data_IF_968673193873
#
_entry.id   IF_968673193873
#
_cell.length_a   1.000
_cell.length_b   1.000
_cell.length_c   1.000
_cell.angle_alpha   90.00
_cell.angle_beta   90.00
_cell.angle_gamma   90.00
#
_symmetry.space_group_name_H-M   'P 1'
#
loop_
_entity.id
_entity.type
_entity.pdbx_description
1 polymer ?
#
# COMPACT_ATOMS: atom_id res chain seq x y z
N UNK A 1 13.56 -13.07 -19.34
CA UNK A 1 12.27 -13.31 -20.51
C UNK A 1 11.04 -14.14 -19.92
N UNK A 2 11.34 -15.18 -18.90
CA UNK A 2 10.13 -15.73 -17.96
C UNK A 2 9.81 -15.25 -16.70
N UNK A 3 10.75 -14.13 -16.67
CA UNK A 3 10.61 -13.34 -15.22
C UNK A 3 9.60 -11.76 -16.20
N UNK A 4 9.74 -11.39 -17.32
CA UNK A 4 8.79 -10.23 -18.04
C UNK A 4 7.61 -10.82 -18.29
N UNK A 5 7.15 -12.04 -18.84
CA UNK A 5 6.13 -12.70 -19.08
C UNK A 5 4.82 -12.78 -17.82
N UNK A 6 6.03 -13.34 -16.34
CA UNK A 6 4.97 -13.34 -15.50
C UNK A 6 4.74 -11.73 -14.64
N UNK A 7 5.71 -10.91 -14.74
CA UNK A 7 5.40 -9.67 -14.29
C UNK A 7 3.99 -8.86 -15.28
N UNK A 8 4.01 -9.42 -16.14
CA UNK A 8 2.76 -8.50 -17.40
C UNK A 8 1.75 -9.60 -16.87
N UNK A 9 1.77 -11.03 -16.74
CA UNK A 9 0.89 -11.93 -16.71
C UNK A 9 0.06 -12.67 -15.58
N UNK A 10 0.64 -12.52 -14.17
CA UNK A 10 0.62 -13.30 -13.25
C UNK A 10 0.31 -12.08 -12.22
N UNK A 11 -0.97 -12.68 -11.05
CA UNK A 11 -1.15 -12.22 -9.97
C UNK A 11 -0.42 -12.57 -8.86
N UNK A 12 0.75 -11.51 -8.14
CA UNK A 12 1.55 -12.16 -6.92
C UNK A 12 1.00 -11.88 -5.66
N UNK A 13 -0.18 -13.22 -5.33
CA UNK A 13 -1.54 -13.31 -4.52
C UNK A 13 -0.73 -14.09 -3.08
N UNK A 14 0.11 -14.69 -3.18
CA UNK A 14 0.99 -15.86 -2.43
C UNK A 14 1.48 -15.25 -1.08
N UNK A 15 2.95 -14.48 -1.79
CA UNK A 15 3.33 -13.53 -0.83
C UNK A 15 2.69 -12.54 -0.17
N UNK A 16 2.12 -11.79 -0.37
CA UNK A 16 1.07 -11.06 0.24
C UNK A 16 0.54 -11.37 1.38
N UNK A 17 -0.43 -12.56 1.14
CA UNK A 17 -1.06 -13.31 2.64
C UNK A 17 -0.03 -13.60 3.41
N UNK A 18 1.04 -14.16 3.64
CA UNK A 18 1.67 -14.28 4.57
C UNK A 18 1.98 -13.56 5.20
N UNK A 19 2.43 -11.82 4.24
CA UNK A 19 3.01 -10.57 5.04
C UNK A 19 1.05 -10.49 6.09
N UNK A 20 0.50 -10.53 5.71
CA UNK A 20 -0.92 -9.97 6.54
C UNK A 20 -1.26 -10.86 7.15
N UNK A 21 -0.94 -12.06 7.30
CA UNK A 21 -1.32 -13.29 8.50
C UNK A 21 0.06 -12.73 9.39
N UNK A 22 1.34 -12.36 9.05
CA UNK A 22 2.05 -12.01 10.05
C UNK A 22 1.73 -11.14 10.60
N UNK A 23 1.01 -9.61 9.99
CA UNK A 23 1.33 -8.52 10.70
C UNK A 23 0.07 -8.56 11.71
N UNK A 24 -1.40 -9.28 11.61
CA UNK A 24 -2.40 -9.78 12.19
C UNK A 24 -2.14 -10.24 13.54
N UNK A 25 -0.81 -11.25 13.67
CA UNK A 25 -0.39 -11.77 14.89
C UNK A 25 0.24 -10.70 15.29
N UNK A 26 0.95 -9.76 14.52
CA UNK A 26 1.67 -8.86 15.66
C UNK A 26 0.76 -7.67 16.17
N UNK A 27 -0.29 -7.15 15.69
CA UNK A 27 -1.43 -6.66 16.29
C UNK A 27 -2.14 -6.76 17.29
N UNK A 28 -2.48 -8.29 17.29
CA UNK A 28 -3.20 -8.93 18.17
C UNK A 28 -2.11 -9.01 19.28
N UNK A 29 -0.82 -9.19 19.41
CA UNK A 29 -0.07 -9.63 20.06
C UNK A 29 0.21 -8.08 21.17
N UNK A 30 0.28 -6.82 20.24
CA UNK A 30 0.46 -5.92 20.43
C UNK A 30 -0.79 -5.14 21.44
N UNK A 31 -1.85 -5.76 20.96
CA UNK A 31 -3.85 -5.26 21.68
C UNK A 31 -3.11 -5.77 23.11
N UNK A 32 -2.78 -7.09 23.29
CA UNK A 32 -2.46 -7.89 24.83
C UNK A 32 -1.65 -7.16 25.76
N UNK A 33 0.07 -7.03 24.68
CA UNK A 33 0.62 -6.25 25.50
C UNK A 33 0.16 -5.16 26.03
N UNK A 34 -0.23 -4.42 25.18
CA UNK A 34 -1.51 -2.99 26.04
C UNK A 34 -1.63 -3.06 26.89
N UNK A 35 -3.01 -4.12 26.70
CA UNK A 35 -3.66 -4.79 27.84
C UNK A 35 -3.34 -4.81 29.55
N UNK A 36 -1.94 -5.89 29.01
CA UNK A 36 -1.78 -6.42 30.03
C UNK A 36 -0.45 -4.92 31.02
N UNK A 37 -0.07 -4.09 30.37
CA UNK A 37 0.90 -2.74 30.73
C UNK A 37 -0.34 -2.26 31.32
N UNK A 38 -1.72 -1.53 30.85
CA UNK A 38 -2.87 -0.77 31.03
C UNK A 38 -3.26 -1.35 32.80
N UNK A 39 -3.48 -2.65 33.03
CA UNK A 39 -4.07 -3.56 34.23
C UNK A 39 -2.42 -3.18 34.96
N UNK A 40 -1.37 -3.19 34.60
CA UNK A 40 -0.06 -2.88 35.33
C UNK A 40 0.19 -1.86 36.05
N UNK A 41 -0.29 -0.67 35.55
CA UNK A 41 -0.61 0.43 35.27
C UNK A 41 -1.15 1.35 36.54
N UNK A 42 -2.27 0.28 36.91
CA UNK A 42 -3.58 0.10 38.23
C UNK A 42 -4.52 1.42 38.10
N UNK A 43 -4.84 2.39 38.91
CA UNK A 43 -5.96 3.28 39.10
C UNK A 43 -5.53 4.65 38.84
N UNK A 44 -4.02 4.89 38.79
CA UNK A 44 -3.66 6.19 39.14
C UNK A 44 -2.91 6.71 37.38
N UNK A 45 -2.92 6.20 36.33
CA UNK A 45 -2.38 6.38 34.83
C UNK A 45 -3.52 5.93 34.14
N UNK A 46 -3.97 6.96 32.73
CA UNK A 46 -4.94 6.20 32.34
C UNK A 46 -4.21 6.24 30.74
N UNK A 47 -4.06 4.70 30.49
CA UNK A 47 -3.57 4.16 28.93
C UNK A 47 -4.49 4.61 28.31
N UNK A 48 -5.89 4.78 28.11
CA UNK A 48 -6.59 4.35 26.50
C UNK A 48 -5.88 5.33 25.60
N UNK A 49 -5.09 6.20 25.32
CA UNK A 49 -4.75 7.01 24.07
C UNK A 49 -3.74 5.41 23.20
N UNK A 50 -2.96 5.20 23.84
CA UNK A 50 -2.39 3.89 23.74
C UNK A 50 -2.98 2.70 22.68
N UNK A 51 -4.04 2.51 22.98
CA UNK A 51 -5.18 1.56 22.12
C UNK A 51 -5.22 1.75 20.78
N UNK A 52 -4.76 3.42 20.57
CA UNK A 52 -5.21 3.62 18.91
C UNK A 52 -4.04 3.22 18.15
N UNK A 53 -2.85 3.04 18.99
CA UNK A 53 -1.59 2.92 17.77
C UNK A 53 -2.00 1.23 17.20
N UNK A 54 -2.31 -0.31 18.05
CA UNK A 54 -3.14 -1.33 17.14
C UNK A 54 -4.11 -0.95 16.14
N UNK A 55 -4.82 0.18 16.43
CA UNK A 55 -5.64 0.33 15.73
C UNK A 55 -5.86 0.75 14.14
N UNK A 56 -4.81 1.81 14.26
CA UNK A 56 -3.88 2.58 13.48
C UNK A 56 -2.99 1.66 12.51
N UNK A 57 -2.54 0.99 12.81
CA UNK A 57 -1.90 -0.42 12.49
C UNK A 57 -3.05 -1.62 11.64
N UNK A 58 -3.89 -1.99 12.30
CA UNK A 58 -5.14 -2.83 11.58
C UNK A 58 -5.92 -2.44 10.55
N UNK A 59 -5.89 -1.42 10.44
CA UNK A 59 -6.67 -0.85 9.19
C UNK A 59 -5.66 -0.65 7.96
N UNK A 60 -4.12 -1.05 7.86
CA UNK A 60 -3.25 -1.59 6.74
C UNK A 60 -3.35 -2.61 6.02
N UNK A 61 -4.09 -3.69 7.01
CA UNK A 61 -4.89 -4.95 6.17
C UNK A 61 -5.64 -4.84 5.58
N UNK A 62 -6.79 -4.07 5.99
CA UNK A 62 -8.19 -4.23 5.83
C UNK A 62 -9.15 -3.79 6.88
N UNK A 63 -10.17 -3.28 6.15
CA UNK A 63 -11.32 -1.85 6.95
C UNK A 63 -11.92 -2.68 8.02
N UNK A 64 -12.67 -4.34 7.57
CA UNK A 64 -13.37 -4.74 8.79
C UNK A 64 -12.35 -5.22 10.05
N UNK A 65 -11.57 -5.40 10.01
CA UNK A 65 -10.30 -6.01 10.78
C UNK A 65 -9.97 -4.65 11.63
N UNK A 66 -10.00 -3.19 11.10
CA UNK A 66 -9.77 -2.31 11.80
C UNK A 66 -10.89 -1.86 12.42
N UNK A 67 -12.05 -2.07 12.30
CA UNK A 67 -12.97 -2.13 13.34
C UNK A 67 -13.05 -3.22 14.37
N UNK A 68 -12.89 -4.15 13.89
CA UNK A 68 -12.63 -5.04 15.12
C UNK A 68 -12.20 -4.75 15.87
N UNK A 69 -10.98 -4.30 15.68
CA UNK A 69 -9.96 -4.26 16.65
C UNK A 69 -9.66 -2.93 17.70
N UNK A 70 -10.88 -1.82 17.09
CA UNK A 70 -11.46 -0.67 17.66
C UNK A 70 -12.65 -0.90 18.63
N UNK A 71 -13.42 -1.87 18.24
CA UNK A 71 -14.42 -2.66 18.91
C UNK A 71 -13.87 -3.49 20.56
N UNK A 72 -12.52 -4.35 20.11
CA UNK A 72 -11.75 -5.33 20.79
C UNK A 72 -11.39 -4.23 22.14
N UNK A 73 -10.38 -3.34 21.78
CA UNK A 73 -9.97 -2.19 22.42
C UNK A 73 -10.44 -1.44 23.10
N UNK A 74 -11.80 -1.13 22.69
CA UNK A 74 -12.58 -0.04 23.63
C UNK A 74 -13.68 -1.24 24.55
N UNK A 75 -13.35 -2.71 24.65
CA UNK A 75 -14.45 -3.25 25.38
C UNK A 75 -13.19 -4.01 26.59
N UNK A 76 -11.93 -4.09 25.93
CA UNK A 76 -10.79 -4.48 26.77
C UNK A 76 -10.44 -3.33 27.58
N UNK A 77 -10.30 -2.10 27.44
CA UNK A 77 -10.56 -1.10 28.18
C UNK A 77 -11.41 -0.69 29.24
N UNK A 78 -12.47 -1.24 28.80
CA UNK A 78 -13.59 -0.61 30.19
C UNK A 78 -13.76 -2.28 30.97
N UNK A 79 -13.37 -3.34 30.51
CA UNK A 79 -13.35 -4.26 31.39
C UNK A 79 -11.92 -4.02 32.20
N UNK A 80 -10.76 -3.86 31.92
CA UNK A 80 -9.63 -3.14 32.92
C UNK A 80 -10.08 -2.03 33.68
N UNK A 81 -10.81 -1.23 32.87
CA UNK A 81 -11.36 -0.11 34.23
C UNK A 81 -12.42 -0.69 35.15
N UNK A 82 -12.86 -1.43 35.03
CA UNK A 82 -14.21 -1.82 35.79
C UNK A 82 -13.99 -2.59 36.87
N UNK A 83 -12.67 -3.66 36.24
CA UNK A 83 -11.75 -4.14 37.05
C UNK A 83 -10.87 -3.66 38.43
N UNK A 84 -10.41 -2.72 37.89
CA UNK A 84 -9.41 -1.55 38.65
C UNK A 84 -10.27 -0.58 39.40
N UNK A 85 -11.64 -0.95 39.39
CA UNK A 85 -12.93 0.02 39.72
C UNK A 85 -12.09 1.98 39.75
N UNK A 86 -11.77 2.14 38.60
CA UNK A 86 -11.11 3.22 38.20
C UNK A 86 -12.23 4.36 38.49
N UNK A 87 -13.53 3.99 38.81
CA UNK A 87 -14.55 4.98 38.52
C UNK A 87 -16.05 4.78 39.32
N UNK A 88 -15.38 4.16 40.70
CA UNK A 88 -16.12 3.43 42.04
C UNK A 88 -17.23 4.09 42.57
N UNK A 89 -16.84 5.42 42.62
CA UNK A 89 -17.88 6.07 42.99
C UNK A 89 -18.61 6.70 42.60
N UNK A 90 -19.02 6.43 40.96
CA UNK A 90 -19.64 7.23 39.90
C UNK A 90 -19.41 6.49 38.70
N UNK A 91 -20.84 5.46 38.73
CA UNK A 91 -20.92 4.37 37.63
C UNK A 91 -21.31 4.85 36.14
N UNK A 92 -21.49 5.91 35.93
CA UNK A 92 -22.11 6.56 34.74
C UNK A 92 -20.49 6.97 34.27
N UNK A 93 -19.68 7.19 34.85
CA UNK A 93 -18.50 7.61 34.10
C UNK A 93 -17.99 6.05 33.48
N UNK A 94 -18.43 5.03 33.18
CA UNK A 94 -17.86 3.69 32.94
C UNK A 94 -18.67 3.66 31.48
N UNK A 95 -19.73 4.19 31.71
CA UNK A 95 -20.95 4.72 29.79
C UNK A 95 -20.22 5.83 29.68
N UNK A 96 -19.77 6.92 30.17
CA UNK A 96 -19.26 7.73 29.09
C UNK A 96 -18.34 7.33 28.80
N UNK A 97 -16.75 7.02 28.93
CA UNK A 97 -15.48 6.44 28.65
C UNK A 97 -16.12 5.78 27.76
N UNK A 98 -16.69 4.60 27.60
CA UNK A 98 -17.16 3.56 26.80
C UNK A 98 -17.48 4.49 25.53
N UNK A 99 -18.88 5.26 25.44
CA UNK A 99 -18.96 6.30 24.85
C UNK A 99 -17.80 6.77 24.00
N UNK A 100 -17.21 7.45 24.85
CA UNK A 100 -16.25 8.64 24.30
C UNK A 100 -14.78 8.33 23.54
N UNK A 101 -14.63 6.98 24.00
CA UNK A 101 -13.34 5.84 23.66
C UNK A 101 -13.91 5.12 22.47
N UNK A 102 -15.24 4.46 22.20
CA UNK A 102 -15.88 3.83 21.01
C UNK A 102 -15.94 5.07 19.57
N UNK A 103 -16.56 6.07 20.26
CA UNK A 103 -16.45 7.40 19.39
C UNK A 103 -15.23 7.68 18.56
N UNK A 104 -14.23 7.80 19.44
CA UNK A 104 -12.90 8.27 19.21
C UNK A 104 -12.04 7.23 18.40
N UNK A 105 -12.39 5.98 18.82
CA UNK A 105 -11.50 4.21 18.22
C UNK A 105 -12.34 4.08 16.57
N UNK A 106 -13.51 4.49 16.75
CA UNK A 106 -14.07 4.11 15.14
C UNK A 106 -14.00 5.21 14.65
N UNK A 107 -13.88 6.44 14.68
CA UNK A 107 -13.61 7.66 14.40
C UNK A 107 -11.96 7.41 13.55
N UNK A 108 -11.35 7.15 14.34
CA UNK A 108 -10.08 6.50 13.86
C UNK A 108 -9.70 5.62 13.11
N UNK A 109 -10.68 4.48 12.86
CA UNK A 109 -10.69 3.24 11.97
C UNK A 109 -10.97 3.96 10.53
N UNK A 110 -12.07 4.63 10.62
CA UNK A 110 -12.57 5.24 9.71
C UNK A 110 -11.89 5.96 8.98
N UNK A 111 -11.21 7.46 9.41
CA UNK A 111 -10.67 8.30 8.81
C UNK A 111 -9.42 7.73 8.17
N UNK A 112 -8.54 6.59 9.29
CA UNK A 112 -7.50 5.76 8.62
C UNK A 112 -7.74 4.75 6.90
N UNK A 113 -8.65 4.16 7.80
CA UNK A 113 -9.58 3.18 6.07
C UNK A 113 -9.58 4.25 5.16
N UNK A 114 -10.63 5.66 5.27
CA UNK A 114 -10.82 6.25 4.34
C UNK A 114 -9.37 6.88 3.41
N UNK A 115 -8.84 7.66 4.39
CA UNK A 115 -6.97 8.19 3.78
C UNK A 115 -6.66 6.85 2.65
N UNK A 116 -6.82 5.72 3.47
CA UNK A 116 -5.81 4.74 2.77
C UNK A 116 -6.57 4.10 1.19
N UNK A 117 -7.37 4.23 1.11
CA UNK A 117 -8.61 4.15 -0.01
C UNK A 117 -8.25 4.97 -0.76
N UNK A 118 -7.97 6.43 -0.56
CA UNK A 118 -7.41 7.69 -1.47
C UNK A 118 -6.24 7.54 -1.90
N UNK A 119 -5.13 7.34 -0.84
CA UNK A 119 -3.75 6.63 -1.32
C UNK A 119 -3.56 5.74 -2.42
N UNK A 120 -4.45 4.59 -2.45
CA UNK A 120 -4.29 3.23 -3.44
C UNK A 120 -5.12 4.23 -4.35
N UNK A 121 -6.19 4.68 -4.20
CA UNK A 121 -7.55 5.47 -5.93
C UNK A 121 -6.14 6.00 -6.27
N UNK A 122 -5.56 7.24 -5.80
CA UNK A 122 -4.82 8.05 -6.59
C UNK A 122 -3.78 6.91 -7.41
N UNK A 123 -3.37 6.10 -6.57
CA UNK A 123 -2.13 5.24 -7.59
C UNK A 123 -2.89 4.67 -8.92
N UNK A 124 -3.70 4.38 -8.27
CA UNK A 124 -4.48 3.52 -9.14
C UNK A 124 -5.22 4.28 -10.17
N UNK A 125 -5.27 5.93 -10.05
CA UNK A 125 -5.53 6.48 -11.03
C UNK A 125 -4.28 7.45 -11.90
N UNK A 126 -3.45 7.07 -11.42
CA UNK A 126 -2.02 7.42 -12.03
C UNK A 126 -1.98 6.77 -13.31
N UNK A 127 -1.86 7.40 -14.37
CA UNK A 127 -1.48 6.86 -15.49
C UNK A 127 -0.05 6.78 -15.92
N UNK A 128 0.86 7.38 -15.26
CA UNK A 128 2.42 7.66 -15.58
C UNK A 128 3.14 7.51 -14.20
N UNK A 129 4.26 7.03 -14.69
CA UNK A 129 5.34 7.17 -13.23
C UNK A 129 5.25 8.38 -13.25
N UNK A 130 5.53 8.60 -11.75
CA UNK A 130 5.90 9.86 -11.26
C UNK A 130 7.23 10.35 -11.23
N UNK A 131 8.41 9.78 -11.48
CA UNK A 131 9.55 10.27 -11.60
C UNK A 131 9.66 10.71 -13.12
N UNK A 132 9.44 9.54 -14.08
CA UNK A 132 10.05 9.80 -15.51
C UNK A 132 9.12 10.02 -16.58
N UNK A 133 7.96 10.01 -16.00
CA UNK A 133 6.55 10.67 -16.89
C UNK A 133 6.34 9.85 -18.08
N UNK A 134 6.69 8.91 -17.67
CA UNK A 134 6.83 6.92 -18.71
C UNK A 134 5.43 6.49 -18.28
N UNK A 135 4.65 5.71 -19.12
CA UNK A 135 3.01 5.24 -18.79
C UNK A 135 3.90 4.11 -17.50
N UNK A 136 3.12 4.06 -16.63
CA UNK A 136 3.10 3.02 -15.55
C UNK A 136 2.72 1.59 -15.86
N UNK A 137 3.05 0.51 -15.24
CA UNK A 137 3.12 -0.67 -15.63
C UNK A 137 1.32 -1.14 -16.03
N UNK A 138 0.51 -0.26 -15.39
CA UNK A 138 -0.58 -0.57 -15.14
C UNK A 138 -1.21 -0.27 -16.66
N UNK A 139 -1.01 1.08 -16.76
CA UNK A 139 -1.77 1.70 -18.14
C UNK A 139 -0.78 1.30 -19.19
N UNK A 140 -0.09 0.54 -18.68
CA UNK A 140 1.04 -0.44 -20.38
C UNK A 140 0.26 -1.22 -20.66
N UNK A 141 -0.12 -2.07 -19.27
CA UNK A 141 -1.11 -3.23 -19.57
C UNK A 141 -2.43 -3.36 -20.32
N UNK A 142 -3.03 -1.81 -20.18
CA UNK A 142 -4.47 -2.02 -20.57
C UNK A 142 -3.98 -1.45 -22.13
N UNK A 143 -2.88 -0.85 -22.22
CA UNK A 143 -2.45 -0.22 -23.61
C UNK A 143 -2.16 -1.53 -24.50
N UNK A 144 -1.30 -2.57 -23.99
CA UNK A 144 -0.73 -3.33 -25.09
C UNK A 144 -2.37 -4.84 -24.71
N UNK A 145 -3.26 -5.00 -23.78
CA UNK A 145 -4.40 -5.99 -24.02
C UNK A 145 -5.12 -5.51 -25.19
N UNK A 146 -5.38 -3.67 -25.42
CA UNK A 146 -6.06 -2.84 -26.41
C UNK A 146 -5.31 -3.17 -27.71
N UNK A 147 -4.02 -2.85 -27.92
CA UNK A 147 -3.30 -3.29 -29.06
C UNK A 147 -3.23 -4.52 -29.79
N UNK A 148 -3.06 -5.78 -28.56
CA UNK A 148 -3.18 -7.00 -28.89
C UNK A 148 -4.24 -7.24 -29.63
N UNK A 149 -5.55 -6.62 -29.41
CA UNK A 149 -6.88 -6.83 -30.31
C UNK A 149 -7.11 -6.39 -31.07
N UNK A 150 -6.44 -5.02 -31.50
CA UNK A 150 -6.24 -4.77 -32.39
C UNK A 150 -5.42 -4.97 -33.66
N UNK A 151 -4.00 -5.45 -33.01
CA UNK A 151 -3.56 -6.66 -33.92
C UNK A 151 -3.48 -7.41 -34.43
N UNK A 152 -4.91 -8.37 -33.56
CA UNK A 152 -5.55 -9.43 -34.20
C UNK A 152 -6.68 -9.26 -35.18
N UNK A 153 -7.17 -8.05 -34.81
CA UNK A 153 -8.31 -7.55 -35.77
C UNK A 153 -8.24 -7.03 -37.21
N UNK A 154 -7.26 -6.38 -37.12
CA UNK A 154 -6.38 -5.83 -38.84
C UNK A 154 -5.27 -6.98 -39.24
N UNK A 155 -4.86 -7.41 -38.28
CA UNK A 155 -3.86 -8.57 -38.84
C UNK A 155 -2.15 -7.29 -38.75
N UNK A 156 -1.70 -6.98 -38.20
CA UNK A 156 -0.32 -6.09 -37.97
C UNK A 156 0.49 -6.58 -36.90
N UNK A 157 1.81 -7.12 -37.20
CA UNK A 157 2.75 -6.83 -36.51
C UNK A 157 2.97 -6.35 -35.22
N UNK A 158 2.39 -6.43 -33.50
CA UNK A 158 3.06 -6.09 -32.69
C UNK A 158 4.01 -6.36 -31.92
N UNK A 159 5.29 -5.87 -31.62
CA UNK A 159 6.17 -5.68 -31.32
C UNK A 159 6.52 -5.17 -29.64
N UNK A 160 7.31 -6.14 -28.78
CA UNK A 160 7.53 -5.26 -27.56
C UNK A 160 9.07 -5.38 -27.61
N UNK A 161 9.08 -4.31 -26.94
CA UNK A 161 11.12 -4.18 -26.45
C UNK A 161 10.71 -4.46 -25.06
N UNK A 162 11.57 -4.99 -24.09
CA UNK A 162 11.97 -4.98 -22.88
C UNK A 162 13.51 -4.45 -22.69
N UNK A 163 13.61 -3.32 -21.87
CA UNK A 163 14.82 -2.55 -21.74
C UNK A 163 14.81 -2.87 -19.90
N UNK A 164 15.90 -3.43 -19.42
CA UNK A 164 16.99 -3.04 -18.26
C UNK A 164 18.00 -2.58 -18.38
N UNK A 165 18.28 -1.72 -17.40
CA UNK A 165 19.26 -0.49 -17.19
C UNK A 165 20.67 -1.44 -16.50
N UNK A 166 21.64 -1.95 -17.58
CA UNK A 166 22.69 -3.06 -16.59
C UNK A 166 23.37 -1.57 -15.19
N UNK A 167 23.72 -2.44 -14.49
CA UNK A 167 24.39 -2.09 -13.25
C UNK A 167 23.51 -0.96 -12.71
N UNK A 168 22.62 -0.57 -12.84
CA UNK A 168 21.52 0.69 -12.31
C UNK A 168 21.89 0.69 -10.75
N UNK A 169 22.19 -0.34 -10.11
CA UNK A 169 22.40 -0.43 -8.27
C UNK A 169 23.60 0.06 -7.94
N UNK A 170 24.58 -0.43 -8.41
CA UNK A 170 26.03 0.38 -8.32
C UNK A 170 25.95 1.68 -9.11
N UNK A 171 25.48 2.09 -9.58
CA UNK A 171 25.35 3.72 -9.89
C UNK A 171 24.75 4.18 -8.18
N UNK A 172 23.97 4.01 -7.89
CA UNK A 172 22.45 3.86 -6.71
C UNK A 172 23.46 4.29 -5.42
N UNK A 173 24.59 3.09 -5.37
CA UNK A 173 25.48 2.75 -4.61
C UNK A 173 26.31 3.95 -4.66
N UNK A 174 27.05 4.29 -5.28
CA UNK A 174 28.32 5.20 -5.56
C UNK A 174 27.86 6.71 -5.86
N UNK A 175 26.80 6.62 -6.27
CA UNK A 175 26.80 8.19 -6.44
C UNK A 175 24.85 8.68 -6.19
N UNK A 176 24.53 7.47 -5.28
CA UNK A 176 23.35 8.02 -4.29
C UNK A 176 21.63 7.88 -5.07
N UNK A 177 20.93 7.93 -4.88
CA UNK A 177 19.76 7.67 -5.63
C UNK A 177 19.01 9.14 -6.55
N UNK A 178 19.62 9.88 -5.87
CA UNK A 178 19.28 11.33 -7.00
C UNK A 178 20.09 11.39 -7.86
N UNK A 179 21.06 10.87 -7.96
CA UNK A 179 22.04 10.82 -9.61
C UNK A 179 20.92 9.36 -10.49
N UNK A 180 20.84 8.37 -9.78
CA UNK A 180 19.96 7.34 -10.66
C UNK A 180 18.25 8.00 -10.79
N UNK A 181 17.87 8.16 -10.29
CA UNK A 181 16.73 9.17 -10.76
C UNK A 181 16.67 9.92 -11.86
N UNK A 182 17.79 10.89 -11.88
CA UNK A 182 18.26 11.69 -13.36
C UNK A 182 18.43 10.90 -14.23
N UNK A 183 19.10 9.81 -14.24
CA UNK A 183 19.65 8.79 -15.57
C UNK A 183 18.04 8.00 -15.89
N UNK A 184 17.23 7.81 -14.99
CA UNK A 184 16.01 7.03 -15.19
C UNK A 184 15.18 7.97 -16.18
N UNK A 185 15.57 9.45 -15.95
CA UNK A 185 14.66 10.32 -16.63
C UNK A 185 15.09 10.70 -17.73
N UNK A 186 16.76 10.72 -17.90
CA UNK A 186 17.34 11.00 -19.44
C UNK A 186 17.26 9.73 -19.85
N UNK A 187 17.20 8.60 -19.42
CA UNK A 187 16.67 7.35 -20.44
C UNK A 187 15.26 7.21 -20.39
N UNK A 188 14.38 8.19 -20.21
CA UNK A 188 13.42 7.84 -20.80
C UNK A 188 13.08 8.86 -21.76
N UNK A 189 13.37 10.14 -21.55
CA UNK A 189 13.81 11.85 -22.51
C UNK A 189 14.55 11.49 -23.63
N UNK A 190 15.19 10.13 -23.48
CA UNK A 190 16.42 10.03 -24.97
C UNK A 190 15.31 8.81 -25.92
N UNK A 191 14.62 8.08 -25.28
CA UNK A 191 14.13 7.01 -25.72
C UNK A 191 12.59 7.84 -26.45
N UNK A 192 12.08 8.47 -25.97
CA UNK A 192 10.58 9.23 -26.30
C UNK A 192 11.39 10.06 -27.70
N UNK A 193 12.41 11.02 -27.90
CA UNK A 193 13.11 11.42 -29.29
C UNK A 193 13.44 10.59 -29.98
N UNK A 194 13.27 9.44 -30.16
CA UNK A 194 13.58 8.15 -30.92
C UNK A 194 12.06 7.54 -31.53
N UNK A 195 11.05 7.62 -30.74
CA UNK A 195 9.99 7.30 -30.83
C UNK A 195 9.18 7.86 -31.61
N UNK A 196 7.99 7.00 -32.29
CA UNK A 196 6.96 7.60 -33.29
C UNK A 196 5.78 8.26 -32.53
N UNK A 197 4.93 8.60 -32.89
CA UNK A 197 3.49 9.26 -31.78
C UNK A 197 2.79 7.76 -31.67
N UNK A 198 3.15 6.96 -32.05
CA UNK A 198 1.80 5.43 -31.91
C UNK A 198 2.53 4.69 -30.70
N UNK A 199 4.04 4.89 -30.50
CA UNK A 199 4.73 4.07 -30.32
C UNK A 199 4.62 4.82 -28.15
N UNK A 200 4.56 3.33 -27.51
CA UNK A 200 4.06 3.20 -26.00
C UNK A 200 5.04 3.15 -24.77
N UNK A 201 6.00 3.97 -24.48
CA UNK A 201 7.32 3.82 -22.88
C UNK A 201 6.14 3.47 -22.28
N UNK A 202 6.88 2.60 -21.36
CA UNK A 202 6.24 2.18 -19.71
C UNK A 202 7.74 1.98 -18.82
N UNK A 203 7.34 2.64 -17.57
CA UNK A 203 8.48 1.66 -16.51
C UNK A 203 7.61 0.78 -16.01
N UNK A 204 7.94 -0.49 -15.95
CA UNK A 204 7.39 -1.42 -14.89
C UNK A 204 8.29 -1.48 -13.92
N UNK A 205 8.83 -1.00 -13.19
CA UNK A 205 9.76 -0.36 -11.68
C UNK A 205 11.00 -0.76 -12.04
N UNK A 206 11.51 -0.25 -11.01
CA UNK A 206 13.19 0.19 -10.48
C UNK A 206 14.02 0.72 -11.98
N UNK A 207 14.44 -0.28 -12.52
CA UNK A 207 15.31 0.14 -13.94
C UNK A 207 14.82 -0.40 -14.96
N UNK A 208 13.53 -1.01 -15.48
CA UNK A 208 13.09 -1.54 -15.95
C UNK A 208 12.03 -0.86 -16.90
N UNK A 209 12.24 -1.25 -18.45
CA UNK A 209 11.01 -0.37 -18.99
C UNK A 209 10.41 -1.14 -20.62
N UNK A 210 9.32 -0.57 -20.83
CA UNK A 210 8.76 -1.59 -21.96
C UNK A 210 8.78 -0.30 -22.63
N UNK A 211 8.41 -0.67 -24.21
CA UNK A 211 8.09 0.10 -25.69
C UNK A 211 7.04 -1.04 -26.24
N UNK A 212 5.82 -0.35 -26.38
CA UNK A 212 5.18 -1.40 -27.20
C UNK A 212 4.83 -0.48 -29.01
N UNK A 213 5.45 -1.08 -29.52
CA UNK A 213 5.63 -0.84 -31.28
C UNK A 213 4.67 -1.36 -32.04
N UNK A 214 3.50 -0.69 -32.17
CA UNK A 214 2.59 -1.07 -32.97
C UNK A 214 2.97 -1.22 -34.59
N UNK A 215 2.58 -2.32 -35.23
CA UNK A 215 2.76 -2.13 -36.35
C UNK A 215 4.36 -1.97 -37.27
N UNK A 216 5.13 -3.12 -36.08
CA UNK A 216 6.52 -3.36 -35.95
C UNK A 216 7.08 -4.63 -36.08
N UNK A 217 7.64 -5.33 -36.86
CA UNK A 217 7.99 -6.68 -36.57
C UNK A 217 9.29 -6.57 -36.00
#
# INVERSE_FOLDING_TARGET
MKSFFNLLFKPNNKTKKNEESFLKFLIISLVGLIAIFDYFTGSGIRVGLVYVIPILLSASINRLFGFIIAIVCALLALAIDIYLQRYSDYPIYYIWELITRGMIFTLVAHLRSSLMYFILREGELARTDYLTGAMNLRTFREQLQTEIYRASRYCYPLTIAYIDIDNFKTINDTLGHSEGDRILCTVVTTIKQHLRKSDIIARLGGDEFAILLPVTD
#
